data_IF_988890729580
#
_entry.id   IF_988890729580
#
_cell.length_a   1.000
_cell.length_b   1.000
_cell.length_c   1.000
_cell.angle_alpha   90.00
_cell.angle_beta   90.00
_cell.angle_gamma   90.00
#
_symmetry.space_group_name_H-M   'P 1'
#
loop_
_entity.id
_entity.type
_entity.pdbx_description
1 polymer ?
#
# COMPACT_ATOMS: atom_id res chain seq x y z
N UNK A 1 5.58 13.40 3.39
CA UNK A 1 6.28 12.61 2.65
C UNK A 1 5.97 11.51 1.24
N UNK A 2 5.43 11.03 1.50
CA UNK A 2 4.78 9.51 0.73
C UNK A 2 3.95 10.33 -0.30
N UNK A 3 2.95 10.97 0.13
CA UNK A 3 1.50 11.32 -0.53
C UNK A 3 2.18 12.16 -1.52
N UNK A 4 2.84 13.15 -1.19
CA UNK A 4 3.79 14.58 -2.06
C UNK A 4 4.62 13.44 -3.40
N UNK A 5 4.97 12.19 -2.87
CA UNK A 5 5.89 11.81 -3.95
C UNK A 5 4.69 10.58 -4.59
N UNK A 6 3.48 10.10 -4.33
CA UNK A 6 2.42 9.50 -4.79
C UNK A 6 2.21 10.93 -6.37
N UNK A 7 1.76 12.17 -5.35
CA UNK A 7 0.93 13.36 -6.48
C UNK A 7 2.17 13.81 -7.17
N UNK A 8 3.41 13.51 -7.47
CA UNK A 8 4.32 13.80 -8.36
C UNK A 8 5.00 12.81 -9.37
N UNK A 9 4.92 11.61 -8.78
CA UNK A 9 5.24 10.39 -9.57
C UNK A 9 4.28 9.52 -10.00
N UNK A 10 2.66 9.53 -10.20
CA UNK A 10 1.74 8.88 -10.23
C UNK A 10 0.86 9.89 -10.78
N UNK A 11 1.78 10.98 -12.31
CA UNK A 11 1.32 11.74 -12.85
C UNK A 11 0.88 11.13 -14.57
N UNK A 12 0.31 12.07 -15.18
CA UNK A 12 -0.64 11.40 -16.15
C UNK A 12 0.80 11.51 -17.84
N UNK A 13 0.53 10.58 -18.12
CA UNK A 13 1.54 10.03 -19.20
C UNK A 13 2.43 9.31 -18.31
N UNK A 14 2.75 9.07 -16.94
CA UNK A 14 3.58 8.11 -16.14
C UNK A 14 2.70 6.93 -16.13
N UNK A 15 1.67 7.35 -14.77
CA UNK A 15 0.86 6.59 -13.77
C UNK A 15 -0.14 5.85 -15.22
N UNK A 16 -0.88 6.92 -15.54
CA UNK A 16 -2.29 7.13 -16.32
C UNK A 16 -2.01 7.76 -17.38
N UNK A 17 -3.01 7.73 -18.32
CA UNK A 17 -3.50 8.55 -19.19
C UNK A 17 -4.83 8.98 -18.80
N UNK A 18 -4.77 10.45 -19.18
CA UNK A 18 -6.65 11.48 -19.39
C UNK A 18 -7.14 10.79 -20.62
N UNK A 19 -8.34 10.54 -20.31
CA UNK A 19 -8.95 9.75 -21.57
C UNK A 19 -9.34 11.17 -22.02
N UNK A 20 -9.36 10.70 -23.50
CA UNK A 20 -9.37 12.51 -24.47
C UNK A 20 -11.00 12.72 -24.02
N UNK A 21 -12.09 12.26 -23.81
CA UNK A 21 -13.40 12.13 -23.56
C UNK A 21 -13.95 11.99 -22.45
N UNK A 22 -13.38 12.57 -21.42
CA UNK A 22 -13.68 12.42 -19.93
C UNK A 22 -14.42 10.74 -19.35
N UNK A 23 -14.09 9.76 -20.17
CA UNK A 23 -13.67 8.38 -20.23
C UNK A 23 -12.55 7.87 -18.68
N UNK A 24 -13.09 6.79 -18.18
CA UNK A 24 -12.46 6.55 -17.31
C UNK A 24 -10.90 6.33 -17.17
N UNK A 25 -9.84 6.69 -16.33
CA UNK A 25 -8.51 6.85 -16.54
C UNK A 25 -7.90 5.63 -16.93
N UNK A 26 -7.21 5.53 -18.12
CA UNK A 26 -6.42 4.76 -18.41
C UNK A 26 -5.26 4.19 -17.73
N UNK A 27 -4.95 3.09 -16.79
CA UNK A 27 -3.91 2.69 -16.32
C UNK A 27 -2.58 2.56 -17.13
N UNK A 28 -1.32 3.14 -16.77
CA UNK A 28 -0.10 2.47 -17.93
C UNK A 28 0.73 1.95 -16.82
N UNK A 29 0.51 1.58 -15.61
CA UNK A 29 1.32 0.71 -14.43
C UNK A 29 0.94 -0.95 -14.64
N UNK A 30 1.08 -1.32 -15.97
CA UNK A 30 0.36 -2.49 -16.67
C UNK A 30 1.47 -3.92 -16.17
N UNK A 31 2.58 -3.39 -15.99
CA UNK A 31 3.24 -4.44 -15.65
C UNK A 31 3.91 -4.52 -14.09
N UNK A 32 3.42 -3.52 -12.88
CA UNK A 32 3.04 -3.18 -11.85
C UNK A 32 2.34 -4.70 -11.28
N UNK A 33 2.78 -5.95 -10.53
CA UNK A 33 2.37 -6.51 -10.16
C UNK A 33 2.11 -6.68 -8.96
N UNK A 34 3.16 -6.57 -8.28
CA UNK A 34 3.35 -6.56 -6.58
C UNK A 34 3.57 -5.20 -5.74
N UNK A 35 2.86 -5.03 -5.11
CA UNK A 35 3.06 -4.13 -3.85
C UNK A 35 2.98 -4.69 -2.18
N UNK A 36 4.20 -4.01 -1.82
CA UNK A 36 4.15 -4.39 -0.26
C UNK A 36 3.90 -2.88 0.40
N UNK A 37 3.43 -2.87 1.27
CA UNK A 37 3.12 -1.74 2.29
C UNK A 37 3.58 -2.16 3.50
N UNK A 38 4.21 -1.65 3.95
CA UNK A 38 5.05 -1.40 5.67
C UNK A 38 4.44 -0.46 6.57
N UNK A 39 3.29 -0.62 7.34
CA UNK A 39 3.70 0.78 8.24
C UNK A 39 3.50 0.66 9.51
N UNK A 40 3.51 1.33 10.53
CA UNK A 40 3.39 1.16 12.19
C UNK A 40 2.17 1.90 11.87
N UNK A 41 1.31 1.83 13.38
CA UNK A 41 -0.20 2.46 13.88
C UNK A 41 0.23 2.33 15.11
N UNK A 42 -0.12 3.67 15.80
CA UNK A 42 -0.41 4.01 16.73
C UNK A 42 -1.61 2.82 17.23
N UNK A 43 -2.64 2.98 16.94
CA UNK A 43 -4.24 2.34 16.81
C UNK A 43 -3.79 1.06 16.88
N UNK A 44 -4.83 -0.11 17.87
CA UNK A 44 -4.91 -1.14 18.08
C UNK A 44 -5.53 -1.65 16.31
N UNK A 45 -4.90 -3.05 16.33
CA UNK A 45 -5.26 -3.80 14.99
C UNK A 45 -7.03 -3.66 14.68
N UNK A 46 -8.02 -4.21 15.67
CA UNK A 46 -8.94 -3.78 15.55
C UNK A 46 -9.66 -3.01 15.04
N UNK A 47 -9.07 -1.64 15.59
CA UNK A 47 -9.72 -0.27 15.12
C UNK A 47 -9.42 -0.07 13.77
N UNK A 48 -8.44 -0.49 13.33
CA UNK A 48 -7.57 -0.06 12.20
C UNK A 48 -8.38 -1.11 11.09
N UNK A 49 -9.04 -2.36 11.71
CA UNK A 49 -9.91 -3.39 10.72
C UNK A 49 -11.08 -3.96 10.66
N UNK A 50 -11.69 -3.39 11.47
CA UNK A 50 -13.19 -3.62 11.99
C UNK A 50 -13.98 -1.89 11.60
N UNK A 51 -13.65 -1.02 12.59
CA UNK A 51 -13.83 0.26 12.66
C UNK A 51 -13.68 0.95 11.53
N UNK A 52 -12.37 1.21 11.10
CA UNK A 52 -11.91 1.85 9.71
C UNK A 52 -11.94 1.34 8.54
N UNK A 53 -11.92 0.15 8.95
CA UNK A 53 -11.66 -0.89 7.57
C UNK A 53 -10.59 -0.80 6.68
N UNK A 54 -9.73 -0.27 7.08
CA UNK A 54 -8.11 -0.63 6.79
C UNK A 54 -7.88 0.90 5.63
N UNK A 55 -8.22 1.84 5.94
CA UNK A 55 -8.37 2.53 5.11
C UNK A 55 -7.17 3.14 4.53
N UNK A 56 -6.03 2.94 4.86
CA UNK A 56 -4.78 3.19 4.26
C UNK A 56 -4.52 2.27 3.12
N UNK A 57 -5.01 1.24 3.71
CA UNK A 57 -4.71 -0.29 2.77
C UNK A 57 -5.84 0.36 1.47
N UNK A 58 -7.00 0.71 2.06
CA UNK A 58 -7.77 0.52 0.91
C UNK A 58 -7.61 1.95 0.24
N UNK A 59 -7.78 3.08 0.29
CA UNK A 59 -7.14 4.25 -0.52
C UNK A 59 -5.81 3.60 -1.33
N UNK A 60 -4.75 2.77 -0.84
CA UNK A 60 -3.77 2.36 -1.44
C UNK A 60 -4.10 1.51 -2.82
N UNK A 61 -4.97 1.19 -2.21
CA UNK A 61 -5.46 -0.52 -3.19
C UNK A 61 -6.68 -0.07 -4.42
N UNK A 62 -7.84 0.74 -3.87
CA UNK A 62 -8.78 0.98 -4.78
C UNK A 62 -8.18 2.67 -5.95
N UNK A 63 -7.97 3.58 -4.91
CA UNK A 63 -7.66 4.66 -5.48
C UNK A 63 -6.19 4.84 -6.40
N UNK A 64 -5.47 4.38 -6.01
CA UNK A 64 -3.93 4.45 -6.33
C UNK A 64 -3.88 3.52 -7.53
N UNK A 65 -3.53 1.82 -6.91
CA UNK A 65 -3.41 0.70 -7.23
C UNK A 65 -4.49 0.54 -8.64
N UNK A 66 -5.58 0.46 -7.99
CA UNK A 66 -6.77 0.16 -8.81
C UNK A 66 -7.04 1.16 -10.08
N UNK A 67 -6.57 2.23 -10.49
CA UNK A 67 -6.44 3.57 -10.88
C UNK A 67 -5.50 3.00 -12.01
N UNK A 68 -4.29 3.17 -11.74
CA UNK A 68 -2.55 3.20 -12.66
C UNK A 68 -2.20 1.86 -12.71
N UNK A 69 -2.87 0.71 -11.75
CA UNK A 69 -1.67 -0.43 -11.92
C UNK A 69 -2.92 -1.62 -11.37
N UNK A 70 -3.76 -1.89 -12.32
CA UNK A 70 -5.23 -3.00 -11.82
C UNK A 70 -4.89 -3.88 -11.71
N UNK A 71 -3.45 -4.44 -12.40
CA UNK A 71 -2.70 -6.14 -11.95
C UNK A 71 -2.03 -6.47 -11.05
N UNK A 72 -1.77 -4.93 -9.99
CA UNK A 72 -0.99 -5.02 -9.07
C UNK A 72 -1.88 -5.79 -7.66
N UNK A 73 -0.95 -6.79 -7.24
CA UNK A 73 -1.75 -7.26 -5.80
C UNK A 73 -1.19 -6.22 -4.59
N UNK A 74 -1.49 -6.10 -4.02
CA UNK A 74 -1.45 -5.23 -2.64
C UNK A 74 -1.35 -6.16 -1.33
N UNK A 75 0.10 -6.27 -0.84
CA UNK A 75 -0.22 -7.24 0.56
C UNK A 75 0.43 -6.18 1.24
N UNK A 76 -0.51 -6.23 2.77
CA UNK A 76 0.43 -4.77 3.79
C UNK A 76 1.09 -5.98 5.12
N UNK A 77 1.33 -5.44 5.39
CA UNK A 77 1.92 -5.71 7.05
C UNK A 77 2.07 -4.17 7.86
N UNK A 78 1.36 -4.39 9.20
CA UNK A 78 1.16 -3.61 9.95
C UNK A 78 1.93 -4.04 11.35
N UNK A 79 2.56 -2.90 12.05
CA UNK A 79 2.85 -3.11 13.68
C UNK A 79 1.74 -2.16 13.99
N UNK A 80 1.19 -2.75 14.93
CA UNK A 80 0.07 -1.88 16.34
C UNK A 80 0.38 -1.78 17.21
N UNK A 81 0.11 -0.26 18.10
CA UNK A 81 0.31 -0.03 18.83
C UNK A 81 2.20 0.36 19.06
N UNK A 82 2.19 1.05 18.16
CA UNK A 82 3.49 1.36 17.62
C UNK A 82 3.99 2.46 19.06
N UNK A 83 3.41 2.90 19.65
CA UNK A 83 3.20 3.27 20.92
C UNK A 83 4.29 3.19 22.22
N UNK A 84 3.56 1.41 22.41
CA UNK A 84 3.90 0.93 23.46
C UNK A 84 4.34 -0.13 22.97
N UNK A 85 5.59 -0.46 22.02
CA UNK A 85 6.07 -1.68 21.60
C UNK A 85 7.38 -1.76 22.86
N UNK A 86 7.58 -3.26 22.94
CA UNK A 86 8.74 -4.07 23.45
C UNK A 86 9.34 -4.72 22.31
N UNK A 87 10.43 -4.96 23.03
CA UNK A 87 11.75 -5.27 21.99
C UNK A 87 11.20 -7.07 21.19
N UNK A 88 10.57 -7.50 21.99
CA UNK A 88 9.51 -9.18 21.30
C UNK A 88 9.00 -8.46 20.41
N UNK A 89 8.39 -7.88 20.40
CA UNK A 89 6.93 -7.32 19.05
C UNK A 89 7.55 -6.98 17.98
N UNK A 90 8.84 -6.18 18.27
CA UNK A 90 9.40 -5.32 17.08
C UNK A 90 10.30 -6.39 16.89
N UNK A 91 11.03 -7.13 17.20
CA UNK A 91 11.65 -8.17 16.97
C UNK A 91 10.87 -9.51 15.77
N UNK A 92 9.58 -10.05 16.47
CA UNK A 92 8.35 -10.62 16.06
C UNK A 92 8.30 -10.21 14.50
N UNK A 93 7.91 -8.64 14.48
CA UNK A 93 7.48 -7.89 13.40
C UNK A 93 8.50 -7.59 12.19
N UNK A 94 9.86 -7.53 12.68
CA UNK A 94 11.38 -7.96 11.95
C UNK A 94 11.19 -9.18 10.98
N UNK A 95 11.11 -10.41 11.84
CA UNK A 95 11.14 -11.66 11.79
C UNK A 95 9.78 -11.78 10.29
N UNK A 96 8.76 -10.87 10.87
CA UNK A 96 7.15 -11.11 9.58
C UNK A 96 7.96 -10.30 8.56
N UNK A 97 8.58 -9.58 8.39
CA UNK A 97 8.76 -8.55 6.99
C UNK A 97 9.95 -9.48 6.56
N UNK A 98 10.79 -10.18 7.21
CA UNK A 98 12.18 -10.90 6.54
C UNK A 98 11.42 -12.07 5.81
N UNK A 99 10.62 -12.77 6.76
CA UNK A 99 9.88 -13.58 5.90
C UNK A 99 9.09 -13.84 4.79
N UNK A 100 8.41 -12.41 4.78
CA UNK A 100 7.60 -11.50 3.81
C UNK A 100 8.46 -11.40 2.13
N UNK A 101 9.60 -11.00 2.67
CA UNK A 101 10.67 -10.89 1.41
C UNK A 101 11.51 -11.59 0.82
N UNK A 102 11.47 -12.81 1.73
CA UNK A 102 12.15 -13.97 1.19
C UNK A 102 11.29 -14.44 0.06
N UNK A 103 9.90 -14.72 0.14
CA UNK A 103 8.66 -15.37 -0.26
C UNK A 103 8.84 -13.86 -1.53
N UNK A 104 9.56 -12.98 -1.09
CA UNK A 104 8.88 -11.93 -2.89
C UNK A 104 9.99 -11.96 -3.68
N UNK A 105 9.67 -12.70 -4.06
CA UNK A 105 10.52 -13.41 -5.57
C UNK A 105 9.27 -13.11 -6.76
N UNK A 106 9.52 -11.93 -7.33
CA UNK A 106 9.03 -11.26 -8.66
C UNK A 106 9.20 -12.47 -9.95
#
# INVERSE_FOLDING_TARGET
MLKGWFDRVWAPGIAYDHARDLGAIQPRLLKLRRALMITSLGSPWWVDRLVLRQPVRRVLKTALLGTCAPACRLQALSLYKAERLDDARVEGFRRRIRRTLAGWRG
#
